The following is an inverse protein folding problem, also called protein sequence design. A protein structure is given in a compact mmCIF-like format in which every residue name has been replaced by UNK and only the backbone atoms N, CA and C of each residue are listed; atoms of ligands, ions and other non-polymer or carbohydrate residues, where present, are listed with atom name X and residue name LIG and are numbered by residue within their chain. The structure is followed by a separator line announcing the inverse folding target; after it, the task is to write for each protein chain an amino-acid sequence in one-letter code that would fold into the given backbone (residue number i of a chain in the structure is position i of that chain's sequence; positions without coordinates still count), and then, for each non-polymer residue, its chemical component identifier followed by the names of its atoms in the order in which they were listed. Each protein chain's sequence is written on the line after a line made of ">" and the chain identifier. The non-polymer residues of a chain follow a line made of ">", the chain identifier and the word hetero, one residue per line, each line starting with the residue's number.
data_IF_858961356990
#
_entry.id   IF_858961356990
#
_cell.length_a   1.000
_cell.length_b   1.000
_cell.length_c   1.000
_cell.angle_alpha   90.00
_cell.angle_beta   90.00
_cell.angle_gamma   90.00
#
_symmetry.space_group_name_H-M   'P 1'
#
loop_
_entity.id
_entity.type
_entity.pdbx_description
1 polymer ?
#
# COMPACT_ATOMS: atom_id res chain seq x y z
N UNK A 1 1.48 -17.35 6.37
CA UNK A 1 2.08 -18.33 7.43
C UNK A 1 1.98 -19.72 7.74
N UNK A 2 0.97 -20.52 7.10
CA UNK A 2 0.82 -21.78 6.76
C UNK A 2 1.82 -22.83 5.99
N UNK A 3 2.89 -21.72 5.33
CA UNK A 3 3.78 -22.66 4.88
C UNK A 3 5.07 -22.86 5.20
N UNK A 4 4.71 -21.79 6.48
CA UNK A 4 5.77 -21.54 7.96
C UNK A 4 5.91 -21.55 9.11
N UNK A 5 5.65 -22.60 9.64
CA UNK A 5 4.74 -23.19 11.06
C UNK A 5 6.22 -21.89 12.15
N UNK A 6 7.27 -21.96 11.88
CA UNK A 6 8.33 -21.40 12.87
C UNK A 6 7.71 -19.88 12.91
N UNK A 7 7.21 -19.49 12.34
CA UNK A 7 6.75 -17.76 12.14
C UNK A 7 5.43 -17.59 13.63
N UNK A 8 4.93 -18.75 13.77
CA UNK A 8 4.14 -18.61 14.80
C UNK A 8 4.84 -18.35 16.22
N UNK A 9 6.51 -18.46 16.63
CA UNK A 9 6.89 -17.89 17.33
C UNK A 9 6.27 -16.20 17.82
N UNK A 10 6.71 -15.76 16.59
CA UNK A 10 6.02 -14.49 17.13
C UNK A 10 4.84 -13.56 17.06
N UNK A 11 3.66 -14.79 17.09
CA UNK A 11 2.42 -14.34 17.53
C UNK A 11 2.45 -13.64 18.97
N UNK A 12 2.45 -14.30 19.98
CA UNK A 12 2.20 -13.28 21.49
C UNK A 12 2.94 -12.02 21.15
N UNK A 13 4.33 -12.14 20.63
CA UNK A 13 4.89 -10.27 20.43
C UNK A 13 3.87 -9.42 19.58
N UNK A 14 3.15 -9.81 18.41
CA UNK A 14 2.32 -9.50 17.58
C UNK A 14 0.56 -9.18 18.06
N UNK A 15 0.32 -10.29 19.30
CA UNK A 15 -0.60 -9.75 20.21
C UNK A 15 -0.72 -8.81 21.06
N UNK A 16 0.37 -8.66 21.89
CA UNK A 16 0.62 -7.88 22.69
C UNK A 16 0.82 -6.52 21.95
N UNK A 17 1.67 -6.41 20.92
CA UNK A 17 1.36 -5.23 20.10
C UNK A 17 0.20 -4.66 20.10
N UNK A 18 -0.54 -5.83 19.38
CA UNK A 18 -1.85 -5.22 19.08
C UNK A 18 -3.08 -5.08 20.29
N UNK A 19 -2.88 -5.81 21.48
CA UNK A 19 -3.08 -5.17 22.18
C UNK A 19 -3.02 -3.34 22.97
N UNK A 20 -1.74 -3.29 22.57
CA UNK A 20 -1.04 -1.72 23.25
C UNK A 20 -1.95 -0.63 22.12
N UNK A 21 -1.92 -1.28 20.75
CA UNK A 21 -2.48 -0.11 19.80
C UNK A 21 -4.12 -0.24 20.19
N UNK A 22 -4.49 -1.03 20.42
CA UNK A 22 -6.18 -0.65 20.83
C UNK A 22 -6.19 -0.28 21.98
N UNK A 23 -5.41 0.15 22.86
CA UNK A 23 -5.15 1.15 24.42
C UNK A 23 -4.88 2.37 23.64
N UNK A 24 -3.92 2.92 22.51
CA UNK A 24 -3.83 3.80 22.00
C UNK A 24 -2.27 4.10 22.68
N UNK A 25 -1.45 3.42 22.89
CA UNK A 25 -0.37 3.32 23.89
C UNK A 25 1.04 3.40 22.89
N UNK A 26 0.69 2.67 21.56
CA UNK A 26 1.61 2.76 20.46
C UNK A 26 0.43 3.35 19.25
N UNK A 27 1.43 3.85 18.18
CA UNK A 27 0.51 3.97 16.82
C UNK A 27 0.79 2.46 15.46
N UNK A 28 -0.05 2.79 14.35
CA UNK A 28 -0.08 2.02 13.60
C UNK A 28 0.67 1.80 12.87
N UNK A 29 2.04 2.41 13.06
CA UNK A 29 3.17 2.16 12.09
C UNK A 29 3.99 1.51 13.36
N UNK A 30 3.93 1.05 14.55
CA UNK A 30 4.96 0.69 15.16
C UNK A 30 4.23 -0.88 15.85
N UNK A 31 2.94 -0.86 15.07
CA UNK A 31 2.36 -2.22 15.10
C UNK A 31 2.56 -2.88 13.98
N UNK A 32 2.93 -2.51 12.38
CA UNK A 32 3.39 -2.75 11.83
C UNK A 32 4.61 -3.21 11.62
N UNK A 33 5.46 -2.55 12.10
CA UNK A 33 7.04 -2.85 12.43
C UNK A 33 6.82 -4.46 13.12
N UNK A 34 5.68 -4.40 14.01
CA UNK A 34 6.11 -5.75 14.82
C UNK A 34 5.09 -7.14 14.29
N UNK A 35 4.18 -6.65 13.11
CA UNK A 35 3.69 -7.58 12.77
C UNK A 35 4.70 -8.18 11.12
N UNK A 36 6.08 -7.54 11.28
CA UNK A 36 7.04 -8.01 9.93
C UNK A 36 8.34 -8.47 10.27
N UNK A 37 8.01 -8.66 12.06
CA UNK A 37 9.41 -9.35 12.31
C UNK A 37 9.87 -10.82 11.89
N UNK A 38 8.75 -11.33 11.26
CA UNK A 38 8.88 -12.68 10.77
C UNK A 38 10.20 -12.62 9.49
N UNK A 39 10.22 -11.44 8.75
CA UNK A 39 10.85 -11.60 7.36
C UNK A 39 12.13 -12.32 7.05
N UNK A 40 12.64 -12.01 8.75
CA UNK A 40 14.16 -12.94 8.44
C UNK A 40 14.22 -14.16 8.73
N UNK A 41 12.92 -14.62 8.85
CA UNK A 41 12.49 -15.63 9.18
C UNK A 41 12.12 -17.03 8.15
N UNK A 42 11.88 -16.02 6.63
CA UNK A 42 11.42 -16.28 5.72
C UNK A 42 11.89 -16.01 4.27
N UNK A 43 12.31 -17.06 3.37
CA UNK A 43 12.77 -16.57 2.11
C UNK A 43 11.52 -15.88 1.19
N UNK A 44 11.68 -14.09 1.58
CA UNK A 44 10.86 -13.64 1.37
C UNK A 44 10.41 -13.50 0.09
N UNK A 45 11.48 -13.38 -0.85
CA UNK A 45 11.21 -13.22 -2.71
C UNK A 45 10.88 -14.51 -3.19
N UNK A 46 10.78 -16.02 -2.58
CA UNK A 46 9.99 -17.11 -3.22
C UNK A 46 9.38 -16.82 -2.70
N UNK A 47 8.28 -16.52 -1.46
CA UNK A 47 7.66 -16.47 -0.74
C UNK A 47 6.63 -15.23 -1.19
N UNK A 48 6.76 -14.21 -1.97
CA UNK A 48 6.27 -13.14 -2.72
C UNK A 48 5.96 -13.59 -4.05
N UNK A 49 6.89 -14.02 -4.46
CA UNK A 49 6.83 -14.82 -6.04
C UNK A 49 5.45 -16.01 -5.93
N UNK A 50 5.73 -16.60 -5.07
CA UNK A 50 4.41 -17.86 -4.85
C UNK A 50 3.15 -17.34 -4.67
N UNK A 51 3.23 -16.16 -4.16
CA UNK A 51 1.83 -15.20 -3.59
C UNK A 51 1.33 -14.73 -5.02
N UNK A 52 2.05 -14.62 -5.47
CA UNK A 52 1.64 -13.41 -7.04
C UNK A 52 1.40 -14.28 -8.12
N UNK A 53 1.85 -15.73 -7.93
CA UNK A 53 1.92 -16.35 -8.60
C UNK A 53 -0.42 -16.90 -8.95
N UNK A 54 -0.21 -17.49 -7.86
CA UNK A 54 -1.45 -17.73 -7.22
C UNK A 54 -2.44 -16.35 -7.01
N UNK A 55 -2.47 -15.61 -7.07
CA UNK A 55 -3.71 -14.41 -6.87
C UNK A 55 -3.53 -13.16 -8.37
N UNK A 56 -2.31 -13.45 -9.04
CA UNK A 56 -2.20 -12.06 -9.64
C UNK A 56 -3.58 -12.31 -10.64
N UNK A 57 -4.46 -12.97 -10.94
CA UNK A 57 -5.44 -13.13 -11.14
C UNK A 57 -6.78 -12.17 -10.68
N UNK A 58 -6.38 -11.94 -9.36
CA UNK A 58 -6.83 -10.89 -8.59
C UNK A 58 -6.81 -9.39 -9.15
N UNK A 59 -5.60 -9.06 -9.48
CA UNK A 59 -5.98 -8.06 -10.25
C UNK A 59 -6.73 -7.03 -11.05
N UNK A 60 -7.38 -6.25 -10.49
CA UNK A 60 -8.40 -5.53 -11.83
C UNK A 60 -8.61 -5.46 -12.90
N UNK A 61 -9.54 -6.17 -13.93
CA UNK A 61 -9.15 -5.71 -15.69
C UNK A 61 -8.76 -4.67 -16.20
N UNK A 62 -9.61 -3.80 -15.36
CA UNK A 62 -9.69 -2.23 -15.78
C UNK A 62 -8.08 -1.87 -15.80
N UNK A 63 -7.31 -2.52 -14.65
CA UNK A 63 -6.12 -1.84 -14.40
C UNK A 63 -5.44 -2.38 -15.68
N UNK A 64 -5.35 -3.39 -16.12
CA UNK A 64 -4.59 -3.96 -16.77
C UNK A 64 -4.61 -3.33 -18.45
N UNK A 65 -5.46 -2.47 -18.73
CA UNK A 65 -6.62 -2.18 -19.57
C UNK A 65 -5.58 -0.30 -19.56
N UNK A 66 -4.91 -0.01 -19.28
CA UNK A 66 -4.61 1.39 -18.82
C UNK A 66 -3.58 1.07 -19.97
N UNK A 67 -3.63 2.99 -19.83
CA UNK A 67 -3.01 3.76 -21.18
C UNK A 67 -2.48 4.45 -20.81
N UNK A 68 -2.08 5.15 -19.92
CA UNK A 68 -1.42 6.49 -19.15
C UNK A 68 -0.59 6.43 -18.34
N UNK A 69 0.84 6.91 -18.68
CA UNK A 69 1.74 6.70 -16.91
C UNK A 69 0.55 6.08 -15.77
N UNK A 70 1.44 5.36 -14.59
CA UNK A 70 0.35 4.42 -13.74
C UNK A 70 1.58 4.71 -12.69
N UNK A 71 1.20 5.59 -11.76
CA UNK A 71 1.78 5.60 -10.36
C UNK A 71 1.09 4.92 -9.08
N UNK A 72 1.74 3.73 -8.69
CA UNK A 72 1.46 2.76 -7.52
C UNK A 72 1.56 3.51 -6.01
N UNK A 73 0.73 3.89 -5.13
CA UNK A 73 1.12 4.32 -4.14
C UNK A 73 0.65 3.57 -2.55
N UNK A 74 0.83 3.47 -2.06
CA UNK A 74 0.63 2.28 -0.99
C UNK A 74 1.13 1.87 0.22
N UNK A 75 0.19 1.65 1.52
CA UNK A 75 0.70 1.32 2.61
C UNK A 75 1.06 0.07 2.49
N UNK A 76 1.45 -0.68 1.65
CA UNK A 76 1.55 -1.70 1.56
C UNK A 76 3.11 -2.16 1.45
N UNK A 77 4.01 -2.91 1.97
CA UNK A 77 5.37 -3.10 1.89
C UNK A 77 6.16 -3.85 0.63
N UNK A 78 7.18 -2.05 0.32
CA UNK A 78 8.01 -2.99 -1.19
C UNK A 78 8.10 -4.18 -1.22
N UNK A 79 8.19 -4.84 -0.25
CA UNK A 79 8.93 -6.32 -0.73
C UNK A 79 7.35 -7.23 -1.89
N UNK A 80 6.68 -6.73 -1.15
CA UNK A 80 5.62 -7.85 -1.59
C UNK A 80 4.98 -6.61 -2.93
N UNK A 81 4.80 -5.31 -3.32
CA UNK A 81 4.06 -4.72 -4.37
C UNK A 81 5.38 -4.85 -5.52
N UNK A 82 6.95 -4.71 -5.61
CA UNK A 82 7.67 -4.51 -6.33
C UNK A 82 7.92 -5.74 -7.23
N UNK A 83 7.64 -7.03 -6.74
CA UNK A 83 7.16 -8.03 -7.90
C UNK A 83 5.88 -7.71 -8.63
N UNK A 84 5.16 -7.64 -8.17
CA UNK A 84 3.64 -7.39 -8.59
C UNK A 84 4.11 -6.25 -9.67
N UNK A 85 4.46 -5.15 -9.50
CA UNK A 85 4.53 -3.80 -10.00
C UNK A 85 5.45 -4.44 -11.59
N UNK A 86 6.11 -4.84 -11.17
CA UNK A 86 7.15 -5.27 -12.31
C UNK A 86 6.50 -6.24 -12.89
N UNK A 87 5.57 -7.10 -12.63
CA UNK A 87 4.90 -8.14 -13.83
C UNK A 87 3.96 -7.52 -14.29
N UNK A 88 3.09 -6.48 -13.70
CA UNK A 88 1.81 -5.38 -14.15
C UNK A 88 2.95 -4.17 -15.20
N UNK A 89 3.81 -4.31 -15.57
CA UNK A 89 4.87 -2.85 -15.56
C UNK A 89 4.25 -1.47 -15.47
N UNK A 90 3.98 -1.31 -13.78
CA UNK A 90 3.26 -0.58 -13.40
C UNK A 90 4.92 0.57 -13.76
N UNK A 91 4.61 1.99 -13.67
CA UNK A 91 5.83 2.86 -14.37
C UNK A 91 6.27 3.29 -13.38
N UNK A 92 5.52 3.45 -11.78
CA UNK A 92 5.96 3.98 -10.73
C UNK A 92 5.27 3.41 -9.42
N UNK A 93 6.31 2.90 -8.54
CA UNK A 93 5.46 2.36 -7.12
C UNK A 93 6.26 3.35 -6.33
N UNK A 94 5.77 3.91 -5.03
CA UNK A 94 5.57 4.76 -4.06
C UNK A 94 4.83 3.85 -2.91
N UNK A 95 5.66 3.08 -1.80
CA UNK A 95 5.06 2.18 -1.29
C UNK A 95 5.66 2.52 0.43
N UNK A 96 5.12 1.84 1.62
CA UNK A 96 6.21 1.75 2.64
C UNK A 96 7.54 0.71 2.55
N UNK A 97 8.18 1.23 2.69
CA UNK A 97 10.11 0.84 2.60
C UNK A 97 9.99 0.05 3.81
N UNK A 98 10.59 -1.10 3.93
CA UNK A 98 11.03 -1.96 5.09
C UNK A 98 12.50 -2.55 4.49
N UNK A 99 13.32 -2.70 5.92
CA UNK A 99 14.74 -3.62 5.91
C UNK A 99 14.54 -4.90 5.66
N UNK A 100 14.95 -5.50 4.60
CA UNK A 100 14.69 -7.04 4.13
C UNK A 100 15.47 -7.72 5.15
N UNK A 101 16.53 -7.66 5.75
CA UNK A 101 16.83 -8.44 6.56
C UNK A 101 16.49 -8.51 8.22
N UNK A 102 15.57 -7.11 8.43
CA UNK A 102 15.76 -7.08 9.93
C UNK A 102 13.91 -6.84 9.80
N UNK A 103 12.65 -6.66 8.83
CA UNK A 103 11.77 -6.74 8.44
C UNK A 103 11.20 -5.48 9.22
N UNK A 104 12.03 -4.44 9.71
CA UNK A 104 11.79 -2.96 9.88
C UNK A 104 11.57 -2.24 9.22
N UNK A 105 10.19 -1.38 9.18
CA UNK A 105 9.98 -0.64 8.59
C UNK A 105 10.77 0.83 8.34
N UNK A 106 11.00 1.46 7.29
CA UNK A 106 12.16 2.32 7.00
C UNK A 106 10.97 3.87 6.67
N UNK A 107 11.63 5.03 7.76
CA UNK A 107 10.45 6.21 7.83
C UNK A 107 9.15 5.69 8.57
N UNK A 108 8.15 6.44 7.77
CA UNK A 108 7.04 6.70 8.29
C UNK A 108 6.10 5.50 6.88
N UNK A 109 5.12 5.33 7.26
CA UNK A 109 3.99 3.83 7.20
C UNK A 109 3.75 5.19 5.87
N UNK A 110 3.74 4.59 4.33
CA UNK A 110 3.00 5.39 3.43
C UNK A 110 1.78 5.57 3.19
N UNK A 111 0.59 6.58 4.15
CA UNK A 111 -0.56 6.27 4.42
C UNK A 111 -1.12 7.50 4.38
N UNK A 112 -2.02 7.90 4.37
CA UNK A 112 -3.11 9.43 4.23
C UNK A 112 -1.85 10.38 3.22
N UNK A 113 -1.58 11.38 4.36
CA UNK A 113 -0.69 12.91 3.96
C UNK A 113 0.40 12.14 3.20
N UNK A 114 1.04 11.10 4.10
CA UNK A 114 2.43 10.65 3.48
C UNK A 114 2.33 10.03 2.17
N UNK A 115 1.33 9.56 1.86
CA UNK A 115 1.47 9.24 -0.14
C UNK A 115 1.54 10.46 -1.03
N UNK A 116 1.12 11.92 -0.80
CA UNK A 116 1.61 12.96 -1.27
C UNK A 116 2.60 13.50 -0.91
N UNK A 117 3.22 13.28 0.28
CA UNK A 117 4.50 13.65 0.67
C UNK A 117 5.35 13.15 -0.15
N UNK A 118 5.36 11.90 -0.44
CA UNK A 118 5.89 10.87 -0.77
C UNK A 118 5.83 11.43 -2.62
N UNK A 119 5.03 11.07 -2.90
CA UNK A 119 4.60 11.79 -4.18
C UNK A 119 5.22 12.94 -4.71
N UNK A 120 4.99 13.94 -4.12
CA UNK A 120 6.53 15.18 -4.01
C UNK A 120 7.81 15.46 -3.66
N UNK A 121 8.69 14.22 -3.14
CA UNK A 121 9.51 13.72 -3.22
C UNK A 121 10.19 13.45 -4.08
N UNK A 122 9.62 12.60 -5.16
CA UNK A 122 9.88 11.97 -6.78
C UNK A 122 9.42 13.08 -7.67
N UNK A 123 8.12 13.64 -7.57
CA UNK A 123 7.61 14.55 -8.72
C UNK A 123 7.68 16.20 -8.14
N UNK A 124 8.21 17.25 -8.60
CA UNK A 124 7.50 18.55 -8.26
C UNK A 124 5.94 18.73 -8.78
N UNK A 125 5.21 19.20 -7.81
CA UNK A 125 4.14 19.52 -7.76
C UNK A 125 3.56 20.09 -8.93
N UNK A 126 4.52 21.32 -9.63
CA UNK A 126 4.09 22.31 -11.13
C UNK A 126 4.54 21.20 -12.39
N UNK A 127 4.69 20.09 -12.20
CA UNK A 127 5.21 18.74 -13.10
C UNK A 127 4.30 18.04 -12.87
N UNK A 128 3.67 17.68 -12.16
CA UNK A 128 2.83 16.46 -11.53
C UNK A 128 1.28 16.98 -12.39
N UNK A 129 1.14 16.21 -13.53
CA UNK A 129 -0.45 16.12 -13.70
C UNK A 129 -1.35 15.31 -13.09
N UNK A 130 -1.96 15.15 -12.21
CA UNK A 130 -2.34 13.73 -11.68
C UNK A 130 -3.65 13.91 -12.28
N UNK A 131 -4.42 12.72 -13.90
CA UNK A 131 -5.58 13.24 -14.22
C UNK A 131 -7.13 12.38 -13.22
N UNK A 132 -6.21 11.01 -13.44
CA UNK A 132 -7.67 9.75 -11.98
C UNK A 132 -7.02 9.74 -10.90
N UNK A 133 -7.57 9.11 -10.15
CA UNK A 133 -7.28 8.65 -8.76
C UNK A 133 -8.42 7.32 -8.75
N UNK A 134 -7.55 6.13 -8.22
CA UNK A 134 -8.57 5.07 -8.11
C UNK A 134 -8.67 4.84 -6.28
N UNK A 135 -9.19 4.47 -5.26
CA UNK A 135 -8.51 3.44 -3.76
C UNK A 135 -10.56 3.07 -3.66
N UNK A 136 -9.61 2.43 -2.56
CA UNK A 136 -10.85 1.90 -2.07
C UNK A 136 -11.10 2.14 -0.73
N UNK A 137 -10.56 3.41 -0.12
CA UNK A 137 -10.46 4.29 1.13
C UNK A 137 -10.66 5.87 1.15
N UNK A 138 -11.83 6.16 1.19
CA UNK A 138 -12.16 7.75 1.08
C UNK A 138 -11.57 8.21 2.70
N UNK A 139 -11.44 7.50 3.65
CA UNK A 139 -10.78 8.44 4.69
C UNK A 139 -9.07 8.12 4.47
N UNK A 140 -8.44 7.57 4.58
CA UNK A 140 -6.82 7.56 4.15
C UNK A 140 -6.42 8.00 2.77
N UNK A 141 -7.20 8.39 1.64
CA UNK A 141 -6.93 8.67 0.46
C UNK A 141 -7.22 10.26 -0.64
N UNK A 142 -7.66 10.66 0.99
CA UNK A 142 -8.51 11.87 0.86
C UNK A 142 -7.53 12.96 0.50
N UNK A 143 -6.45 12.82 0.30
CA UNK A 143 -5.24 13.72 -0.15
C UNK A 143 -4.75 13.42 -1.42
N UNK A 144 -4.88 12.03 -1.48
CA UNK A 144 -4.47 11.16 -3.03
C UNK A 144 -5.81 11.92 -4.38
N UNK A 145 -6.99 12.09 -3.27
CA UNK A 145 -8.18 12.67 -4.29
C UNK A 145 -8.07 13.90 -4.91
N UNK A 146 -7.95 14.97 -3.75
CA UNK A 146 -7.28 16.11 -3.83
C UNK A 146 -6.69 16.40 -5.30
N UNK A 147 -5.75 15.38 -5.44
CA UNK A 147 -4.67 15.90 -6.93
C UNK A 147 -5.38 15.48 -8.05
N UNK A 148 -6.77 14.86 -7.79
CA UNK A 148 -7.37 14.42 -9.19
C UNK A 148 -7.84 15.68 -9.91
N UNK A 149 -7.42 16.00 -11.09
CA UNK A 149 -7.54 16.99 -11.96
C UNK A 149 -9.25 16.28 -12.96
N UNK A 150 -9.26 15.31 -13.67
CA UNK A 150 -10.31 14.99 -14.27
C UNK A 150 -11.41 13.89 -13.39
N UNK A 151 -10.85 12.74 -12.53
CA UNK A 151 -12.12 11.87 -12.09
C UNK A 151 -11.41 11.00 -11.08
N UNK A 152 -12.44 11.19 -9.37
CA UNK A 152 -12.20 10.23 -8.55
C UNK A 152 -13.04 8.96 -8.68
N UNK A 153 -12.13 8.45 -8.48
CA UNK A 153 -12.74 6.62 -8.37
C UNK A 153 -12.85 5.50 -7.06
N UNK A 154 -13.94 5.58 -6.83
CA UNK A 154 -14.37 4.48 -5.13
C UNK A 154 -14.47 3.19 -6.05
N UNK A 155 -13.30 2.49 -5.39
CA UNK A 155 -13.16 1.09 -5.96
C UNK A 155 -13.95 0.37 -4.48
N UNK A 156 -15.62 -0.23 -5.57
CA UNK A 156 -16.06 -1.14 -4.41
C UNK A 156 -16.66 -2.50 -5.51
N UNK A 157 -16.23 -3.50 -4.31
CA UNK A 157 -16.28 -4.66 -5.06
C UNK A 157 -16.08 -4.60 -6.45
N UNK A 158 -14.29 -4.76 -6.52
CA UNK A 158 -14.22 -4.56 -7.72
C UNK A 158 -14.79 -3.33 -9.25
N UNK A 159 -15.68 -2.23 -9.10
CA UNK A 159 -16.40 -2.08 -9.65
C UNK A 159 -15.57 -0.62 -9.69
N UNK A 160 -15.17 0.49 -10.86
CA UNK A 160 -14.53 1.64 -10.36
C UNK A 160 -16.56 2.45 -10.52
N UNK A 161 -16.28 3.37 -9.24
CA UNK A 161 -17.62 3.90 -8.80
C UNK A 161 -17.17 5.51 -8.89
N UNK A 162 -17.50 6.45 -9.80
CA UNK A 162 -16.88 7.57 -10.28
C UNK A 162 -17.44 8.70 -9.16
N UNK A 163 -16.80 9.22 -8.62
CA UNK A 163 -17.74 10.46 -7.92
C UNK A 163 -16.37 11.76 -7.64
N UNK A 164 -17.34 12.64 -7.27
CA UNK A 164 -16.70 14.41 -7.33
C UNK A 164 -16.12 14.53 -5.92
N UNK A 165 -14.89 15.05 -5.91
CA UNK A 165 -14.29 14.69 -4.57
C UNK A 165 -15.06 16.04 -3.50
N UNK A 166 -15.27 16.86 -3.89
CA UNK A 166 -15.94 18.09 -3.24
C UNK A 166 -17.30 17.30 -2.75
N UNK A 167 -18.40 16.25 -2.69
CA UNK A 167 -19.20 15.81 -2.67
C UNK A 167 -19.35 15.13 -1.77
N UNK A 168 -17.75 14.66 -1.40
CA UNK A 168 -17.37 13.54 -0.36
C UNK A 168 -16.73 14.57 0.63
N UNK A 169 -16.03 15.39 0.24
CA UNK A 169 -14.64 16.01 1.66
C UNK A 169 -15.35 17.39 1.17
N UNK A 170 -16.55 17.99 1.69
CA UNK A 170 -17.20 19.62 1.70
C UNK A 170 -16.05 19.46 2.98
N UNK A 171 -15.53 21.17 3.08
CA UNK A 171 -15.10 21.51 4.31
C UNK A 171 -16.13 21.46 5.30
#
# INVERSE_FOLDING_TARGET
>A
MIHYPWCIIILPIVAVAGLLLGLGIIGFTEFKRTCYLYLPMIPTEKAVKKFWDKYINKVHPWFLERKRYSIIISASPDFLLEEIANRLKVDELICSRHNRKTGVIIGKNCRAEEKVRRLYEVHKPEDLEVMDVYSDSYRHDKYIFSLAKNQCYHIEHSKKVPFNYKDVYSD
#
